data_IF_864451370779
#
_entry.id   IF_864451370779
#
_cell.length_a   1.000
_cell.length_b   1.000
_cell.length_c   1.000
_cell.angle_alpha   90.00
_cell.angle_beta   90.00
_cell.angle_gamma   90.00
#
_symmetry.space_group_name_H-M   'P 1'
#
loop_
_entity.id
_entity.type
_entity.pdbx_description
1 polymer ?
#
# COMPACT_ATOMS: atom_id res chain seq x y z
N UNK A 1 -5.84 23.36 13.80
CA UNK A 1 -7.20 22.93 13.43
C UNK A 1 -7.81 22.05 12.22
N UNK A 2 -6.67 21.84 11.80
CA UNK A 2 -6.71 21.32 9.99
C UNK A 2 -6.20 19.52 10.89
N UNK A 3 -5.29 19.89 11.52
CA UNK A 3 -4.60 18.41 12.00
C UNK A 3 -5.48 16.94 12.30
N UNK A 4 -6.64 17.45 13.09
CA UNK A 4 -7.53 16.63 13.56
C UNK A 4 -8.59 15.96 12.28
N UNK A 5 -8.99 17.04 11.26
CA UNK A 5 -9.54 16.77 9.79
C UNK A 5 -8.93 15.46 9.31
N UNK A 6 -7.51 15.81 9.04
CA UNK A 6 -6.45 14.70 8.01
C UNK A 6 -6.38 13.68 8.73
N UNK A 7 -6.26 13.92 10.40
CA UNK A 7 -6.16 12.57 11.01
C UNK A 7 -7.07 11.57 11.02
N UNK A 8 -8.80 12.56 11.15
CA UNK A 8 -9.84 12.00 11.09
C UNK A 8 -9.48 10.71 9.43
N UNK A 9 -9.90 11.79 8.72
CA UNK A 9 -9.77 11.28 7.30
C UNK A 9 -8.71 9.71 6.83
N UNK A 10 -7.55 10.08 7.52
CA UNK A 10 -6.68 8.82 7.14
C UNK A 10 -7.34 7.51 7.86
N UNK A 11 -7.75 8.30 9.41
CA UNK A 11 -7.85 7.00 10.30
C UNK A 11 -9.10 6.38 9.67
N UNK A 12 -10.37 7.16 9.16
CA UNK A 12 -11.57 6.51 8.54
C UNK A 12 -11.01 5.45 7.02
N UNK A 13 -10.05 6.22 6.41
CA UNK A 13 -9.68 5.22 5.41
C UNK A 13 -8.78 4.01 5.91
N UNK A 14 -8.07 3.85 6.85
CA UNK A 14 -7.69 2.56 7.76
C UNK A 14 -8.49 1.69 8.37
N UNK A 15 -9.71 2.35 8.70
CA UNK A 15 -10.79 1.72 9.28
C UNK A 15 -11.54 0.83 8.00
N UNK A 16 -11.76 1.37 7.33
CA UNK A 16 -12.53 1.05 5.76
C UNK A 16 -11.75 0.09 5.23
N UNK A 17 -10.55 0.13 5.26
CA UNK A 17 -9.49 -1.18 4.98
C UNK A 17 -9.23 -2.39 5.36
N UNK A 18 -9.64 -1.85 7.13
CA UNK A 18 -9.43 -3.10 8.12
C UNK A 18 -10.55 -3.76 8.05
N UNK A 19 -11.99 -3.15 7.90
CA UNK A 19 -13.26 -3.56 7.84
C UNK A 19 -13.54 -4.69 6.50
N UNK A 20 -12.85 -4.03 4.91
CA UNK A 20 -13.01 -4.71 4.13
C UNK A 20 -11.99 -6.25 3.75
N UNK A 21 -10.83 -5.89 4.50
CA UNK A 21 -10.01 -7.32 5.21
C UNK A 21 -11.15 -8.17 5.84
N UNK A 22 -11.57 -7.83 7.47
CA UNK A 22 -12.25 -8.66 7.84
C UNK A 22 -13.53 -9.05 7.16
N UNK A 23 -14.42 -7.93 6.50
CA UNK A 23 -15.46 -8.90 5.74
C UNK A 23 -15.47 -10.06 4.35
N UNK A 24 -13.91 -9.75 3.85
CA UNK A 24 -13.15 -10.54 3.20
C UNK A 24 -13.24 -11.87 3.48
N UNK A 25 -12.64 -11.89 4.95
CA UNK A 25 -12.38 -12.79 5.65
C UNK A 25 -13.29 -13.79 5.62
N UNK A 26 -14.61 -13.26 6.43
CA UNK A 26 -15.77 -13.70 6.82
C UNK A 26 -16.70 -13.86 5.71
N UNK A 27 -16.22 -13.90 4.56
CA UNK A 27 -16.84 -14.51 2.84
C UNK A 27 -16.19 -14.34 2.26
N UNK A 28 -15.41 -15.41 2.13
CA UNK A 28 -14.70 -15.87 1.29
C UNK A 28 -14.83 -15.99 0.17
N UNK A 29 -16.37 -16.36 -0.15
CA UNK A 29 -17.19 -16.65 -1.36
C UNK A 29 -17.70 -15.54 -2.39
N UNK A 30 -17.50 -14.15 -1.68
CA UNK A 30 -17.74 -13.14 -1.90
C UNK A 30 -16.81 -12.35 -2.63
N UNK A 31 -15.91 -12.01 -1.81
CA UNK A 31 -14.54 -11.27 -1.87
C UNK A 31 -12.98 -11.88 -1.33
N UNK A 32 -12.65 -12.33 -2.37
CA UNK A 32 -11.72 -13.09 -1.71
C UNK A 32 -10.60 -11.68 -0.86
N UNK A 33 -9.96 -12.68 -0.01
CA UNK A 33 -9.15 -11.72 0.76
C UNK A 33 -7.68 -11.22 0.34
N UNK A 34 -7.25 -9.92 0.36
CA UNK A 34 -6.13 -9.54 0.00
C UNK A 34 -4.86 -10.10 0.21
N UNK A 35 -4.69 -11.02 1.63
CA UNK A 35 -3.88 -11.90 1.48
C UNK A 35 -3.72 -12.91 0.66
N UNK A 36 -5.13 -13.62 -0.36
CA UNK A 36 -4.93 -15.35 -1.00
C UNK A 36 -4.62 -14.01 -2.35
N UNK A 37 -5.13 -13.05 -2.51
CA UNK A 37 -5.02 -11.97 -3.68
C UNK A 37 -3.58 -11.79 -3.87
N UNK A 38 -3.01 -11.29 -2.88
CA UNK A 38 -1.33 -10.76 -2.70
C UNK A 38 -0.74 -12.65 -3.10
N UNK A 39 -1.00 -13.96 -2.11
CA UNK A 39 0.04 -15.14 -2.36
C UNK A 39 -0.19 -15.38 -3.94
N UNK A 40 -1.36 -15.27 -4.64
CA UNK A 40 -1.82 -15.65 -5.90
C UNK A 40 -0.94 -14.78 -6.81
N UNK A 41 -0.90 -13.55 -6.78
CA UNK A 41 0.25 -12.57 -7.73
C UNK A 41 1.61 -13.09 -7.62
N UNK A 42 1.85 -13.15 -6.30
CA UNK A 42 3.48 -13.43 -5.68
C UNK A 42 3.86 -14.82 -6.14
N UNK A 43 2.76 -15.39 -6.34
CA UNK A 43 3.42 -16.84 -7.43
C UNK A 43 4.42 -16.46 -8.80
N UNK A 44 3.43 -15.33 -9.59
CA UNK A 44 4.45 -14.88 -10.92
C UNK A 44 5.55 -14.42 -10.38
N UNK A 45 6.74 -14.75 -11.11
CA UNK A 45 8.23 -14.10 -11.35
C UNK A 45 8.04 -12.88 -11.48
N UNK A 46 7.47 -12.13 -12.51
CA UNK A 46 7.18 -10.98 -12.54
C UNK A 46 6.74 -10.22 -11.69
N UNK A 47 5.80 -10.14 -11.04
CA UNK A 47 5.76 -9.44 -9.73
C UNK A 47 6.72 -9.56 -8.72
N UNK A 48 7.00 -10.39 -8.22
CA UNK A 48 8.44 -10.24 -7.39
C UNK A 48 9.26 -9.08 -7.77
N UNK A 49 9.64 -8.95 -9.05
CA UNK A 49 10.66 -8.33 -9.57
C UNK A 49 9.89 -7.35 -9.78
N UNK A 50 8.56 -6.84 -10.47
CA UNK A 50 7.73 -5.95 -10.17
C UNK A 50 8.08 -4.68 -8.99
N UNK A 51 7.76 -5.84 -7.89
CA UNK A 51 7.45 -4.91 -6.34
C UNK A 51 9.30 -4.41 -5.99
N UNK A 52 10.03 -5.83 -5.99
CA UNK A 52 11.59 -4.98 -6.10
C UNK A 52 12.10 -3.69 -6.86
N UNK A 53 11.70 -3.53 -8.28
CA UNK A 53 11.75 -2.71 -9.06
C UNK A 53 11.01 -1.07 -8.91
N UNK A 54 10.01 -1.16 -8.19
CA UNK A 54 8.37 -0.44 -7.41
C UNK A 54 9.57 0.22 -6.17
N UNK A 55 10.17 -0.84 -5.49
CA UNK A 55 10.81 -0.28 -4.14
C UNK A 55 12.18 0.37 -4.56
N UNK A 56 12.73 0.02 -5.82
CA UNK A 56 13.90 0.20 -6.17
C UNK A 56 13.75 1.74 -6.76
N UNK A 57 12.46 2.15 -7.42
CA UNK A 57 11.60 3.30 -7.99
C UNK A 57 11.85 4.46 -6.82
N UNK A 58 10.80 3.60 -5.78
CA UNK A 58 10.28 4.64 -4.48
C UNK A 58 12.15 4.81 -3.78
N UNK A 59 13.18 4.41 -3.66
CA UNK A 59 13.96 4.70 -3.27
C UNK A 59 15.15 5.52 -3.64
N UNK A 60 15.19 5.23 -4.94
CA UNK A 60 15.72 6.02 -5.67
C UNK A 60 14.88 7.64 -5.47
N UNK A 61 13.77 7.79 -5.45
CA UNK A 61 12.55 9.17 -5.68
C UNK A 61 13.07 9.81 -4.10
N UNK A 62 12.77 8.71 -3.00
CA UNK A 62 12.97 9.91 -1.61
C UNK A 62 14.52 9.86 -1.62
N UNK A 63 15.75 8.95 -1.81
CA UNK A 63 17.17 9.21 -1.75
C UNK A 63 17.06 10.79 -2.68
N UNK A 64 16.94 10.32 -3.73
CA UNK A 64 17.62 11.71 -4.43
C UNK A 64 17.35 12.92 -4.78
N UNK A 65 15.36 12.59 -4.35
CA UNK A 65 14.76 13.95 -4.37
C UNK A 65 15.70 15.48 -3.69
N UNK A 66 15.60 14.41 -2.24
CA UNK A 66 15.72 15.69 -0.73
C UNK A 66 17.33 16.19 -1.59
N UNK A 67 18.53 15.71 -2.10
CA UNK A 67 19.36 15.89 -2.18
C UNK A 67 20.18 16.77 -3.56
N UNK A 68 19.04 17.00 -4.02
CA UNK A 68 18.57 18.40 -5.49
C UNK A 68 18.10 19.22 -4.55
N UNK A 69 17.34 19.36 -3.73
CA UNK A 69 16.43 20.49 -3.05
C UNK A 69 17.63 21.72 -2.72
N UNK A 70 18.66 20.73 -1.75
CA UNK A 70 19.73 21.48 -0.77
C UNK A 70 20.86 22.10 -1.90
N UNK A 71 21.01 21.99 -3.16
CA UNK A 71 21.82 22.58 -3.68
C UNK A 71 21.80 23.93 -4.71
N UNK A 72 20.57 24.17 -4.85
CA UNK A 72 19.89 25.17 -5.08
C UNK A 72 19.62 26.25 -4.55
#
# INVERSE_FOLDING_TARGET
MLWWITTAGYLAILVAMALTEVFARWRPHRLAPLADMLDHVMRLRTTRVGIIAAWWWLGWHFTFAVTIQDVL
#
